data_IF_727126219776
#
_entry.id   IF_727126219776
#
_cell.length_a   1.000
_cell.length_b   1.000
_cell.length_c   1.000
_cell.angle_alpha   90.00
_cell.angle_beta   90.00
_cell.angle_gamma   90.00
#
_symmetry.space_group_name_H-M   'P 1'
#
loop_
_entity.id
_entity.type
_entity.pdbx_description
1 polymer ?
#
# COMPACT_ATOMS: atom_id res chain seq x y z
N UNK A 1 -3.19 8.29 4.68
CA UNK A 1 -2.73 6.92 4.48
C UNK A 1 -3.37 7.21 2.99
N UNK A 2 -1.80 6.41 2.39
CA UNK A 2 -1.93 6.13 0.90
C UNK A 2 -1.91 5.24 0.30
N UNK A 3 -2.82 4.24 0.28
CA UNK A 3 -2.32 2.82 0.22
C UNK A 3 -1.59 2.56 -1.39
N UNK A 4 -1.08 1.81 -1.80
CA UNK A 4 -0.58 1.13 -3.24
C UNK A 4 -1.58 0.32 -3.84
N UNK A 5 -1.12 -0.89 -4.41
CA UNK A 5 -1.72 -1.86 -4.83
C UNK A 5 -2.21 -2.98 -3.65
N UNK A 6 -3.49 -2.89 -3.18
CA UNK A 6 -3.70 -3.81 -2.22
C UNK A 6 -4.36 -4.82 -2.44
N UNK A 7 -4.11 -6.17 -1.57
CA UNK A 7 -5.07 -7.61 -2.40
C UNK A 7 -6.10 -7.78 -1.48
N UNK A 8 -7.36 -7.26 -2.09
CA UNK A 8 -8.86 -6.95 -2.24
C UNK A 8 -9.82 -7.79 -2.80
N UNK A 9 -11.23 -8.03 -2.75
CA UNK A 9 -11.89 -8.11 -3.79
C UNK A 9 -12.35 -7.40 -4.59
N UNK A 10 -11.73 -5.65 -4.18
CA UNK A 10 -11.98 -5.28 -5.76
C UNK A 10 -10.75 -4.80 -6.59
N UNK A 11 -9.70 -5.87 -5.75
CA UNK A 11 -8.76 -5.71 -7.08
C UNK A 11 -8.74 -7.47 -7.38
N UNK A 12 -9.01 -8.34 -7.14
CA UNK A 12 -8.69 -9.71 -7.42
C UNK A 12 -8.97 -9.75 -8.80
N UNK A 13 -9.95 -9.04 -10.08
CA UNK A 13 -9.54 -9.15 -11.44
C UNK A 13 -8.08 -9.45 -11.64
N UNK A 14 -7.90 -7.87 -11.08
CA UNK A 14 -6.53 -7.71 -11.50
C UNK A 14 -5.43 -8.77 -11.21
N UNK A 15 -5.43 -9.51 -10.05
CA UNK A 15 -4.52 -10.26 -9.56
C UNK A 15 -4.55 -11.41 -10.21
N UNK A 16 -5.87 -11.45 -10.70
CA UNK A 16 -6.52 -13.16 -11.85
C UNK A 16 -5.64 -12.91 -12.84
N UNK A 17 -5.59 -11.83 -13.57
CA UNK A 17 -4.88 -11.04 -15.23
C UNK A 17 -3.64 -11.14 -14.84
N UNK A 18 -3.12 -12.54 -15.66
CA UNK A 18 -1.63 -12.50 -15.34
C UNK A 18 -0.69 -11.13 -15.97
N UNK A 19 -1.25 -10.68 -17.07
CA UNK A 19 -0.55 -9.71 -17.42
C UNK A 19 -0.52 -8.33 -17.03
N UNK A 20 -1.80 -7.95 -15.76
CA UNK A 20 -2.01 -6.88 -15.32
C UNK A 20 -1.40 -7.06 -14.10
N UNK A 21 -1.10 -8.46 -13.89
CA UNK A 21 -0.22 -8.85 -11.97
C UNK A 21 0.94 -8.94 -12.57
N UNK A 22 1.52 -8.99 -13.43
CA UNK A 22 2.70 -8.86 -13.67
C UNK A 22 3.26 -8.23 -13.69
N UNK A 23 2.45 -6.97 -14.48
CA UNK A 23 2.87 -5.70 -14.53
C UNK A 23 2.76 -4.65 -13.51
N UNK A 24 1.69 -4.91 -12.86
CA UNK A 24 2.05 -4.07 -11.61
C UNK A 24 3.26 -4.41 -10.81
N UNK A 25 3.22 -5.62 -10.38
CA UNK A 25 4.35 -6.46 -9.42
C UNK A 25 5.92 -5.71 -10.08
N UNK A 26 5.66 -5.75 -11.33
CA UNK A 26 6.83 -4.73 -12.04
C UNK A 26 7.36 -4.14 -11.70
N UNK A 27 6.37 -2.85 -11.24
CA UNK A 27 6.88 -1.39 -10.66
C UNK A 27 6.50 -1.45 -9.34
N UNK A 28 6.16 -2.47 -8.47
CA UNK A 28 6.20 -2.61 -6.81
C UNK A 28 7.82 -2.88 -6.80
N UNK A 29 8.67 -1.99 -6.19
CA UNK A 29 9.65 -2.11 -5.43
C UNK A 29 10.03 -3.62 -4.45
N UNK A 30 9.22 -3.67 -3.70
CA UNK A 30 8.96 -4.88 -2.49
C UNK A 30 8.11 -6.31 -3.32
N UNK A 31 8.38 -5.85 -4.15
CA UNK A 31 7.38 -7.18 -5.37
C UNK A 31 6.30 -8.36 -5.17
N UNK A 32 5.46 -7.49 -4.36
CA UNK A 32 4.26 -7.83 -3.80
C UNK A 32 2.87 -6.95 -3.89
N UNK A 33 1.56 -7.91 -4.02
CA UNK A 33 0.58 -6.64 -3.04
C UNK A 33 0.51 -6.51 -1.62
N UNK A 34 0.32 -5.04 -1.68
CA UNK A 34 -0.05 -5.15 0.05
C UNK A 34 -1.21 -5.74 0.51
N UNK A 35 -1.26 -6.04 1.92
CA UNK A 35 -2.33 -6.59 2.43
C UNK A 35 -2.67 -5.80 3.57
N UNK A 36 -3.87 -6.31 4.58
CA UNK A 36 -4.43 -5.26 5.28
C UNK A 36 -3.34 -5.17 6.30
N UNK A 37 -2.52 -5.89 6.95
CA UNK A 37 -1.82 -6.36 7.57
C UNK A 37 -0.66 -5.20 7.42
N UNK A 38 -0.06 -4.57 6.44
CA UNK A 38 0.58 -3.48 5.85
C UNK A 38 0.41 -2.57 6.54
N UNK A 39 -1.50 -2.07 6.32
CA UNK A 39 -1.33 -0.41 7.07
C UNK A 39 -1.55 -0.18 8.62
N UNK A 40 -2.10 -1.67 9.13
CA UNK A 40 -2.12 -1.85 10.82
C UNK A 40 -0.96 -1.06 11.39
N UNK A 41 0.21 -0.97 11.30
CA UNK A 41 1.02 -0.59 11.99
C UNK A 41 1.45 1.55 11.49
N UNK A 42 1.18 1.87 10.29
CA UNK A 42 0.97 3.49 10.46
C UNK A 42 -0.44 3.79 10.93
N UNK A 43 -1.58 2.95 10.80
CA UNK A 43 -2.90 3.40 11.69
C UNK A 43 -2.57 3.21 12.56
N UNK A 44 -2.11 2.84 13.28
CA UNK A 44 -2.01 2.58 15.21
C UNK A 44 -0.82 3.69 15.50
N UNK A 45 0.41 4.14 14.53
CA UNK A 45 0.96 5.13 14.73
C UNK A 45 0.82 6.76 14.76
N UNK A 46 -0.46 6.41 14.02
CA UNK A 46 -1.20 8.07 13.54
C UNK A 46 -2.28 8.31 14.59
N UNK A 47 -2.79 7.00 14.98
CA UNK A 47 -3.90 7.37 15.93
C UNK A 47 -3.39 6.96 17.21
N UNK A 48 -1.82 6.95 17.53
CA UNK A 48 -1.26 7.58 18.77
C UNK A 48 -0.52 8.54 18.84
N UNK A 49 -0.62 8.81 20.20
CA UNK A 49 0.49 10.18 20.50
C UNK A 49 1.75 10.10 19.97
N UNK A 50 2.27 9.54 19.64
CA UNK A 50 3.71 9.51 18.37
C UNK A 50 3.52 10.50 17.22
N UNK A 51 1.86 10.79 16.80
CA UNK A 51 1.78 11.17 16.05
C UNK A 51 1.49 12.56 15.98
N UNK A 52 1.52 13.30 17.13
CA UNK A 52 0.96 14.73 17.58
C UNK A 52 1.11 15.95 16.65
N UNK A 53 2.42 15.66 16.44
CA UNK A 53 2.68 16.79 15.56
C UNK A 53 2.96 16.86 14.22
N UNK A 54 1.96 15.43 13.74
CA UNK A 54 2.11 14.86 11.92
C UNK A 54 0.61 15.59 11.95
N UNK A 55 0.47 16.68 11.33
CA UNK A 55 -0.87 16.93 10.23
C UNK A 55 -0.70 17.21 9.15
N UNK A 56 -2.05 17.15 8.19
CA UNK A 56 -2.01 17.03 6.72
C UNK A 56 -1.01 16.39 5.96
N UNK A 57 -0.25 15.58 6.25
CA UNK A 57 0.57 14.52 5.68
C UNK A 57 0.15 13.58 5.02
N UNK A 58 0.51 13.31 3.78
CA UNK A 58 -0.17 11.87 2.84
C UNK A 58 1.09 10.95 3.04
N UNK A 59 1.09 9.77 3.89
CA UNK A 59 1.74 8.84 3.77
C UNK A 59 1.69 7.69 2.87
N UNK A 60 2.13 7.55 2.05
CA UNK A 60 2.32 6.57 1.07
C UNK A 60 2.74 4.70 1.56
N UNK A 61 1.64 3.89 1.49
CA UNK A 61 2.13 2.78 2.09
C UNK A 61 1.74 1.72 0.40
N UNK A 62 2.76 1.90 0.06
CA UNK A 62 2.81 1.74 -1.24
C UNK A 62 3.70 0.06 -1.55
N UNK A 63 4.21 -0.42 -1.00
CA UNK A 63 5.82 -0.85 -1.43
C UNK A 63 6.79 0.20 -2.26
N UNK A 64 7.09 1.17 -2.65
CA UNK A 64 7.93 2.18 -3.21
C UNK A 64 6.83 2.25 -4.30
N UNK A 65 6.25 2.14 -4.79
CA UNK A 65 5.41 2.43 -6.26
C UNK A 65 4.95 3.80 -6.73
N UNK A 66 5.31 5.04 -5.64
CA UNK A 66 5.32 6.30 -5.97
C UNK A 66 6.77 6.58 -6.03
N UNK A 67 7.87 5.91 -5.73
CA UNK A 67 9.24 6.09 -5.83
C UNK A 67 10.12 5.75 -6.89
N UNK A 68 9.62 4.96 -7.74
CA UNK A 68 10.15 4.39 -8.95
C UNK A 68 9.11 4.79 -10.46
#
# INVERSE_FOLDING_TARGET
>A
IAPGFMATDLTMPLQQDPERNTSILKRIPIGRWGQGDDLKGILIFLASSMSNYINGAIIPVDGGWLTT
#
